data_IF_244912489049
#
_entry.id   IF_244912489049
#
_cell.length_a   1.000
_cell.length_b   1.000
_cell.length_c   1.000
_cell.angle_alpha   90.00
_cell.angle_beta   90.00
_cell.angle_gamma   90.00
#
_symmetry.space_group_name_H-M   'P 1'
#
loop_
_entity.id
_entity.type
_entity.pdbx_description
1 polymer ?
#
# COMPACT_ATOMS: atom_id res chain seq x y z
N UNK A 1 27.80 -8.38 -6.94
CA UNK A 1 26.50 -8.61 -8.01
C UNK A 1 25.25 -8.15 -7.15
N UNK A 2 24.65 -7.24 -7.75
CA UNK A 2 23.19 -6.41 -7.57
C UNK A 2 22.16 -7.79 -7.94
N UNK A 3 21.53 -7.90 -6.99
CA UNK A 3 20.10 -9.13 -7.00
C UNK A 3 19.52 -8.59 -7.88
N UNK A 4 19.26 -7.54 -8.01
CA UNK A 4 17.91 -6.59 -8.95
C UNK A 4 17.96 -6.55 -10.27
N UNK A 5 19.60 -7.11 -10.65
CA UNK A 5 19.75 -7.69 -12.93
C UNK A 5 19.85 -9.00 -12.45
N UNK A 6 19.43 -10.02 -11.66
CA UNK A 6 19.28 -11.51 -11.76
C UNK A 6 17.69 -11.76 -11.94
N UNK A 7 16.77 -11.13 -11.50
CA UNK A 7 15.20 -11.17 -11.48
C UNK A 7 14.54 -9.93 -12.17
N UNK A 8 14.30 -9.99 -13.28
CA UNK A 8 13.56 -8.50 -13.55
C UNK A 8 12.04 -8.60 -12.94
N UNK A 9 11.80 -7.69 -11.85
CA UNK A 9 10.54 -7.25 -11.47
C UNK A 9 9.53 -6.64 -11.82
N UNK A 10 8.89 -6.77 -12.60
CA UNK A 10 7.97 -6.35 -13.84
C UNK A 10 7.04 -5.57 -12.31
N UNK A 11 6.89 -4.17 -12.33
CA UNK A 11 5.19 -4.00 -11.74
C UNK A 11 4.09 -3.73 -11.74
N UNK A 12 3.06 -3.94 -10.84
CA UNK A 12 1.74 -4.63 -10.98
C UNK A 12 1.16 -3.17 -12.41
N UNK A 13 0.32 -3.64 -13.05
CA UNK A 13 -0.38 -2.46 -13.67
C UNK A 13 -1.58 -1.97 -13.18
N UNK A 14 -2.04 -3.08 -12.20
CA UNK A 14 -3.20 -2.67 -11.45
C UNK A 14 -3.17 -1.65 -10.42
N UNK A 15 -1.90 -1.08 -9.88
CA UNK A 15 -1.55 0.12 -8.96
C UNK A 15 -1.12 1.37 -9.61
N UNK A 16 -2.00 2.26 -9.26
CA UNK A 16 -1.83 3.39 -9.96
C UNK A 16 -0.64 4.23 -9.07
N UNK A 17 0.21 5.39 -10.37
CA UNK A 17 1.20 6.41 -9.59
C UNK A 17 0.47 6.93 -8.55
N UNK A 18 1.21 6.70 -7.31
CA UNK A 18 0.58 7.79 -5.93
C UNK A 18 1.69 8.40 -5.78
N UNK A 19 1.35 9.64 -5.16
CA UNK A 19 2.39 10.54 -4.49
C UNK A 19 2.00 11.38 -3.07
N UNK A 20 2.72 11.49 -2.26
CA UNK A 20 2.51 12.21 -0.85
C UNK A 20 1.63 13.69 -1.02
N UNK A 21 0.61 13.23 0.18
CA UNK A 21 -0.81 14.30 -0.51
C UNK A 21 -1.84 13.89 -1.16
N UNK A 22 -1.82 12.61 -2.22
CA UNK A 22 -3.03 11.78 -2.73
C UNK A 22 -3.80 11.36 -1.29
N UNK A 23 -5.07 11.20 -1.88
CA UNK A 23 -5.98 10.27 -0.96
C UNK A 23 -6.33 9.35 -2.04
N UNK A 24 -6.29 7.89 -0.39
CA UNK A 24 -6.18 6.95 -1.46
C UNK A 24 -6.96 6.22 -0.66
N UNK A 25 -7.81 4.98 -1.05
CA UNK A 25 -8.38 3.97 -0.50
C UNK A 25 -8.25 2.35 -0.77
N UNK A 26 -7.58 1.57 0.04
CA UNK A 26 -6.78 0.79 0.32
C UNK A 26 -7.59 -0.21 0.66
N UNK A 27 -7.94 -1.78 -0.21
CA UNK A 27 -8.52 -2.14 0.01
C UNK A 27 -7.71 -3.97 0.74
N UNK A 28 -8.18 -3.74 2.01
CA UNK A 28 -7.58 -4.79 2.89
C UNK A 28 -8.39 -6.02 2.60
N UNK A 29 -7.69 -7.19 2.19
CA UNK A 29 -8.14 -8.49 2.38
C UNK A 29 -8.09 -8.96 3.63
N UNK A 30 -8.98 -8.96 4.70
CA UNK A 30 -8.93 -9.72 5.69
C UNK A 30 -9.16 -11.35 6.29
N UNK A 31 -8.05 -12.25 6.69
CA UNK A 31 -8.67 -13.47 6.87
C UNK A 31 -9.18 -13.75 8.17
N UNK A 32 -10.14 -14.56 8.82
CA UNK A 32 -9.69 -14.58 10.17
C UNK A 32 -10.45 -16.01 10.16
N UNK A 33 -9.72 -17.20 10.35
CA UNK A 33 -10.33 -18.65 10.51
C UNK A 33 -11.01 -18.64 8.93
N UNK A 34 -11.86 -19.21 8.93
CA UNK A 34 -13.08 -19.35 7.65
C UNK A 34 -13.40 -18.43 6.90
N UNK A 35 -13.64 -17.15 7.47
CA UNK A 35 -14.23 -15.97 6.92
C UNK A 35 -13.30 -15.01 6.66
N UNK A 36 -13.24 -14.56 5.42
CA UNK A 36 -12.89 -13.51 4.40
C UNK A 36 -13.47 -12.29 4.40
N UNK A 37 -13.12 -11.06 4.62
CA UNK A 37 -13.87 -10.06 4.24
C UNK A 37 -13.23 -8.29 3.81
N UNK A 38 -12.91 -8.02 2.88
CA UNK A 38 -12.81 -6.89 2.31
C UNK A 38 -13.00 -5.83 3.31
N UNK A 39 -11.62 -5.19 3.96
CA UNK A 39 -11.90 -3.32 4.74
C UNK A 39 -11.29 -2.75 4.08
N UNK A 40 -11.98 -1.31 3.76
CA UNK A 40 -11.33 -0.25 3.20
C UNK A 40 -10.52 0.88 4.04
N UNK A 41 -9.85 0.78 3.92
CA UNK A 41 -8.40 1.89 4.51
C UNK A 41 -8.23 2.95 3.71
N UNK A 42 -9.18 4.14 4.04
CA UNK A 42 -9.23 5.22 3.23
C UNK A 42 -8.08 6.43 4.47
N UNK A 43 -7.62 7.30 3.72
CA UNK A 43 -6.36 8.09 4.00
C UNK A 43 -5.49 8.96 2.98
N UNK A 44 -4.58 9.59 3.80
CA UNK A 44 -3.53 10.50 3.09
C UNK A 44 -2.86 10.09 2.77
N UNK A 45 -2.26 9.83 1.76
CA UNK A 45 -0.68 8.87 1.66
C UNK A 45 0.15 9.94 2.29
N UNK A 46 1.21 10.03 2.94
CA UNK A 46 2.16 10.73 3.73
C UNK A 46 3.59 10.45 3.45
N UNK A 47 4.07 9.49 3.08
CA UNK A 47 4.91 9.11 2.52
C UNK A 47 5.00 7.86 1.08
N UNK A 48 6.14 7.50 0.48
CA UNK A 48 6.44 6.78 -0.84
C UNK A 48 7.49 6.29 -0.68
N UNK A 49 8.51 5.53 -0.69
CA UNK A 49 9.24 4.78 -0.57
C UNK A 49 9.11 3.84 -2.04
N UNK A 50 10.47 4.31 -2.90
CA UNK A 50 11.04 3.28 -3.99
C UNK A 50 11.80 2.14 -3.55
N UNK A 51 11.50 1.25 -4.30
CA UNK A 51 12.99 0.02 -3.90
C UNK A 51 12.32 -1.01 -4.64
N UNK A 52 11.88 -1.22 -5.83
CA UNK A 52 11.24 -2.25 -6.48
C UNK A 52 10.52 -3.27 -5.59
N UNK A 53 10.85 -4.57 -5.29
CA UNK A 53 10.18 -5.71 -4.40
C UNK A 53 10.27 -4.63 -3.07
N UNK A 54 10.81 -4.14 -2.74
CA UNK A 54 10.93 -3.15 -1.30
C UNK A 54 10.45 -2.16 -1.33
N UNK A 55 8.97 -1.65 -2.23
CA UNK A 55 8.24 -0.20 -2.08
C UNK A 55 7.56 -0.25 -1.38
N UNK A 56 7.22 0.51 -0.73
CA UNK A 56 6.21 0.70 0.34
C UNK A 56 5.26 2.27 -0.08
N UNK A 57 4.30 2.71 0.62
CA UNK A 57 3.33 3.82 1.19
C UNK A 57 3.52 3.83 2.48
N UNK A 58 2.93 4.63 3.17
CA UNK A 58 2.22 5.35 4.45
C UNK A 58 1.18 6.16 4.01
N UNK A 59 -0.12 5.43 4.62
CA UNK A 59 -1.20 6.36 4.86
C UNK A 59 -1.68 6.67 5.63
N UNK A 60 -2.02 7.73 6.11
CA UNK A 60 -2.46 8.24 7.78
C UNK A 60 -4.10 8.43 7.21
N UNK A 61 -4.66 8.28 8.47
CA UNK A 61 -6.62 8.20 8.52
C UNK A 61 -6.55 8.72 10.16
N UNK A 62 -7.24 9.59 10.08
CA UNK A 62 -8.27 9.91 11.39
C UNK A 62 -9.34 8.57 11.78
N UNK A 63 -9.88 7.62 12.55
CA UNK A 63 -11.04 7.05 13.02
C UNK A 63 -11.20 7.22 14.58
N UNK A 64 -12.00 7.46 14.29
CA UNK A 64 -12.99 7.66 16.00
C UNK A 64 -12.31 8.67 16.61
N UNK A 65 -11.58 10.11 15.84
CA UNK A 65 -11.24 10.87 16.50
C UNK A 65 -9.65 10.80 16.51
N UNK A 66 -9.17 9.51 16.98
CA UNK A 66 -7.48 9.17 16.66
C UNK A 66 -6.92 9.03 15.54
N UNK A 67 -5.45 9.31 15.77
CA UNK A 67 -4.79 9.06 14.38
C UNK A 67 -4.73 7.59 14.58
N UNK A 68 -4.17 7.23 13.27
CA UNK A 68 -3.88 5.47 12.76
C UNK A 68 -3.26 5.97 11.27
#
# INVERSE_FOLDING_TARGET
MNLDTLIPVAPNPNIPVISPGDTVKVSIKIVEGERVRTQMFQGVVIRVRKGNINANFTVRRIAYGVGV
#
